data_IF_787830026863
#
_entry.id   IF_787830026863
#
_cell.length_a   1.000
_cell.length_b   1.000
_cell.length_c   1.000
_cell.angle_alpha   90.00
_cell.angle_beta   90.00
_cell.angle_gamma   90.00
#
_symmetry.space_group_name_H-M   'P 1'
#
loop_
_entity.id
_entity.type
_entity.pdbx_description
1 polymer ?
#
# COMPACT_ATOMS: atom_id res chain seq x y z
N UNK A 1 17.25 6.32 -10.97
CA UNK A 1 16.17 5.13 -11.78
C UNK A 1 14.82 5.88 -11.63
N UNK A 2 13.61 5.20 -12.72
CA UNK A 2 12.10 5.80 -12.10
C UNK A 2 11.76 4.54 -10.83
N UNK A 3 10.95 5.48 -10.24
CA UNK A 3 10.37 4.20 -8.99
C UNK A 3 8.94 4.36 -8.50
N UNK A 4 8.44 3.34 -8.73
CA UNK A 4 7.11 3.04 -8.27
C UNK A 4 6.71 2.61 -6.88
N UNK A 5 6.03 3.63 -6.27
CA UNK A 5 5.39 3.28 -4.92
C UNK A 5 3.92 2.37 -5.42
N UNK A 6 4.27 1.25 -4.73
CA UNK A 6 3.63 0.37 -4.78
C UNK A 6 2.61 0.55 -3.59
N UNK A 7 2.92 0.73 -2.82
CA UNK A 7 2.18 0.82 -1.28
C UNK A 7 2.74 1.34 -0.06
N UNK A 8 1.79 1.78 0.74
CA UNK A 8 2.31 2.37 2.07
C UNK A 8 1.95 1.32 3.39
N UNK A 9 2.93 1.01 4.36
CA UNK A 9 2.52 -0.03 5.13
C UNK A 9 2.32 0.47 6.32
N UNK A 10 1.25 1.01 7.33
CA UNK A 10 0.94 0.88 8.18
C UNK A 10 0.61 -0.17 9.36
N UNK A 11 1.00 0.67 10.95
CA UNK A 11 0.73 -0.59 12.13
C UNK A 11 -0.18 -1.20 12.10
N UNK A 12 0.01 -2.47 11.95
CA UNK A 12 -0.28 -3.54 12.13
C UNK A 12 -0.31 -4.61 10.54
N UNK A 13 0.23 -3.69 9.68
CA UNK A 13 0.21 -4.09 8.24
C UNK A 13 1.59 -4.88 7.81
N UNK A 14 1.30 -6.31 7.09
CA UNK A 14 2.42 -7.20 6.86
C UNK A 14 2.96 -7.25 5.72
N UNK A 15 4.25 -7.12 5.03
CA UNK A 15 4.98 -7.75 3.91
C UNK A 15 5.80 -8.88 4.00
N UNK A 16 6.33 -9.13 2.78
CA UNK A 16 7.03 -10.29 2.22
C UNK A 16 6.20 -11.17 2.25
N UNK A 17 4.80 -11.25 1.81
CA UNK A 17 3.94 -12.66 1.76
C UNK A 17 4.13 -13.45 0.84
N UNK A 18 4.61 -12.70 -0.77
CA UNK A 18 5.13 -13.67 -1.33
C UNK A 18 5.91 -14.87 -1.72
N UNK A 19 7.19 -14.76 -0.55
CA UNK A 19 8.09 -15.31 -0.33
C UNK A 19 7.17 -16.77 0.39
N UNK A 20 6.26 -16.45 1.05
CA UNK A 20 6.05 -17.54 1.71
C UNK A 20 5.40 -18.73 1.03
N UNK A 21 4.69 -18.58 -0.26
CA UNK A 21 4.12 -19.68 -1.53
C UNK A 21 5.22 -19.28 -2.54
N UNK A 22 6.08 -18.65 -2.77
CA UNK A 22 7.05 -18.22 -3.73
C UNK A 22 8.62 -18.73 -3.43
N UNK A 23 9.21 -19.74 -3.72
CA UNK A 23 10.81 -19.35 -3.90
C UNK A 23 11.22 -18.33 -4.71
N UNK A 24 10.81 -16.67 -4.73
CA UNK A 24 11.53 -16.44 -5.58
C UNK A 24 11.87 -14.80 -5.15
N UNK A 25 13.31 -14.10 -5.83
CA UNK A 25 13.44 -12.77 -4.90
C UNK A 25 12.34 -12.16 -4.90
N UNK A 26 12.37 -11.16 -4.37
CA UNK A 26 11.47 -10.00 -4.16
C UNK A 26 12.44 -8.88 -4.88
N UNK A 27 11.48 -8.73 -6.09
CA UNK A 27 11.71 -7.29 -6.76
C UNK A 27 11.58 -5.85 -6.52
N UNK A 28 10.72 -6.08 -5.10
CA UNK A 28 10.67 -5.10 -4.58
C UNK A 28 11.33 -4.45 -3.44
N UNK A 29 11.49 -3.00 -2.98
CA UNK A 29 12.12 -3.13 -1.92
C UNK A 29 11.34 -2.21 -0.70
N UNK A 30 11.66 -2.11 0.44
CA UNK A 30 10.99 -1.24 1.48
C UNK A 30 12.05 -0.33 1.94
N UNK A 31 11.23 0.99 2.36
CA UNK A 31 11.86 2.01 2.66
C UNK A 31 11.25 2.45 4.43
N UNK A 32 11.98 2.47 5.77
CA UNK A 32 11.58 3.18 6.79
C UNK A 32 10.99 4.55 6.09
N UNK A 33 9.44 5.01 6.74
CA UNK A 33 9.39 6.57 6.40
C UNK A 33 9.70 7.59 7.45
N UNK A 34 9.42 6.86 8.51
CA UNK A 34 9.94 6.91 10.06
C UNK A 34 10.39 6.35 11.08
N UNK A 35 11.14 6.52 12.27
CA UNK A 35 11.13 5.82 13.22
C UNK A 35 10.43 4.52 13.29
N UNK A 36 10.56 3.40 13.06
CA UNK A 36 9.63 2.13 12.71
C UNK A 36 10.45 0.49 13.88
N UNK A 37 9.50 0.49 14.22
CA UNK A 37 9.55 -1.22 14.74
C UNK A 37 9.04 -2.02 13.57
N UNK A 38 9.87 -3.14 13.27
CA UNK A 38 9.43 -4.71 12.53
C UNK A 38 9.74 -5.89 13.40
N UNK A 39 8.30 -6.59 13.39
CA UNK A 39 7.80 -7.76 13.90
C UNK A 39 8.71 -8.46 12.92
N UNK A 40 9.87 -9.62 12.84
CA UNK A 40 9.59 -10.55 11.80
C UNK A 40 9.23 -12.12 11.82
N UNK A 41 8.77 -12.51 10.90
CA UNK A 41 8.38 -14.31 11.33
C UNK A 41 9.15 -14.86 10.18
N UNK A 42 9.94 -16.04 10.33
CA UNK A 42 10.40 -16.84 9.48
C UNK A 42 9.20 -17.57 8.36
N UNK A 43 9.75 -17.61 7.34
CA UNK A 43 9.04 -18.52 6.47
C UNK A 43 8.28 -20.09 7.25
N UNK A 44 9.09 -20.71 7.80
CA UNK A 44 8.78 -22.05 8.54
C UNK A 44 7.87 -22.03 9.81
N UNK A 45 8.08 -21.17 10.15
CA UNK A 45 7.26 -20.70 11.86
C UNK A 45 5.85 -20.01 11.11
N UNK A 46 5.64 -18.88 10.28
CA UNK A 46 4.61 -19.11 9.76
C UNK A 46 3.79 -19.93 9.32
N UNK A 47 4.51 -20.88 7.96
CA UNK A 47 3.87 -21.77 7.86
C UNK A 47 3.22 -22.70 9.11
N UNK A 48 3.96 -23.18 9.61
CA UNK A 48 3.70 -23.93 10.83
C UNK A 48 2.10 -23.42 11.37
N UNK A 49 2.32 -22.12 11.99
CA UNK A 49 0.62 -21.65 12.37
C UNK A 49 -0.46 -21.21 11.41
N UNK A 50 0.17 -21.42 10.28
CA UNK A 50 -0.94 -21.36 9.21
C UNK A 50 -1.93 -23.06 8.82
N UNK A 51 -1.04 -23.99 9.76
CA UNK A 51 -1.67 -25.26 9.67
C UNK A 51 -2.10 -25.32 10.54
N UNK A 52 -1.65 -24.72 12.15
CA UNK A 52 -2.20 -25.02 13.36
C UNK A 52 -3.28 -23.82 13.64
N UNK A 53 -3.32 -22.73 13.41
CA UNK A 53 -4.43 -22.19 13.16
C UNK A 53 -4.86 -21.67 12.47
N UNK A 54 -5.70 -22.58 11.58
CA UNK A 54 -6.39 -22.09 10.22
C UNK A 54 -7.05 -20.90 10.05
N UNK A 55 -7.59 -20.56 11.18
CA UNK A 55 -8.56 -19.09 11.68
C UNK A 55 -7.29 -17.82 11.21
N UNK A 56 -5.89 -18.25 11.48
CA UNK A 56 -5.01 -16.81 11.22
C UNK A 56 -4.80 -16.98 9.32
N UNK A 57 -4.80 -18.16 9.09
CA UNK A 57 -5.10 -18.73 7.08
C UNK A 57 -5.51 -17.86 6.35
N UNK A 58 -7.56 -17.67 6.89
CA UNK A 58 -8.24 -17.04 6.58
C UNK A 58 -8.35 -15.67 6.51
N UNK A 59 -7.76 -14.97 7.57
CA UNK A 59 -7.47 -13.37 7.71
C UNK A 59 -6.49 -13.06 6.75
N UNK A 60 -5.21 -14.09 6.43
CA UNK A 60 -4.34 -13.65 5.61
C UNK A 60 -5.17 -13.70 4.12
N UNK A 61 -5.92 -14.28 3.87
CA UNK A 61 -6.25 -14.71 2.55
C UNK A 61 -7.43 -13.42 2.86
N UNK A 62 -8.43 -13.04 3.50
CA UNK A 62 -9.26 -11.74 3.70
C UNK A 62 -8.26 -10.41 3.33
N UNK A 63 -7.19 -10.21 3.62
CA UNK A 63 -6.32 -9.28 3.46
C UNK A 63 -5.53 -9.06 2.11
N UNK A 64 -5.54 -10.41 1.42
CA UNK A 64 -5.00 -10.57 0.48
C UNK A 64 -6.15 -9.99 -1.37
N UNK A 65 -7.17 -10.65 -0.45
CA UNK A 65 -8.67 -10.25 -1.76
C UNK A 65 -8.36 -8.53 -1.53
N UNK A 66 -8.36 -8.14 -0.21
CA UNK A 66 -8.61 -6.36 0.02
C UNK A 66 -7.23 -6.26 -0.48
N UNK A 67 -6.14 -6.29 -0.89
CA UNK A 67 -4.80 -5.99 -1.25
C UNK A 67 -4.91 -6.14 -2.56
N UNK A 68 -5.66 -6.97 -3.62
CA UNK A 68 -6.24 -7.44 -4.80
C UNK A 68 -6.95 -6.04 -5.08
N UNK A 69 -7.76 -6.29 -4.80
CA UNK A 69 -9.17 -5.11 -5.01
C UNK A 69 -8.58 -4.02 -5.06
N UNK A 70 -7.79 -3.06 -4.29
CA UNK A 70 -6.95 -2.19 -4.30
C UNK A 70 -6.41 -1.76 -5.21
N UNK A 71 -5.19 -2.90 -5.84
CA UNK A 71 -4.88 -2.97 -6.88
C UNK A 71 -5.15 -2.57 -8.56
N UNK A 72 -6.59 -3.29 -8.74
CA UNK A 72 -7.06 -3.68 -9.53
C UNK A 72 -7.47 -2.27 -9.52
N UNK A 73 -8.08 -2.01 -8.82
CA UNK A 73 -9.08 0.01 -8.34
C UNK A 73 -8.14 0.78 -9.05
N UNK A 74 -6.95 0.98 -8.69
CA UNK A 74 -5.58 1.74 -8.75
C UNK A 74 -5.57 1.44 -10.34
N UNK A 75 -5.37 0.44 -10.75
CA UNK A 75 -5.17 0.36 -12.21
C UNK A 75 -5.78 0.41 -13.35
N UNK A 76 -7.36 0.36 -12.79
CA UNK A 76 -8.18 0.60 -13.52
C UNK A 76 -8.68 2.21 -13.59
N UNK A 77 -8.36 2.77 -12.68
CA UNK A 77 -8.40 4.39 -12.41
C UNK A 77 -6.93 5.16 -12.93
N UNK A 78 -5.75 4.94 -13.39
CA UNK A 78 -5.09 4.76 -14.29
C UNK A 78 -5.40 4.89 -15.60
N UNK A 79 -5.89 3.39 -15.90
CA UNK A 79 -6.34 3.82 -17.02
C UNK A 79 -7.31 4.92 -17.69
N UNK A 80 -8.41 4.89 -16.65
CA UNK A 80 -9.77 5.55 -17.17
C UNK A 80 -10.05 6.89 -16.77
N UNK A 81 -9.56 7.40 -15.49
CA UNK A 81 -9.72 8.92 -14.70
C UNK A 81 -8.21 9.56 -15.20
N UNK A 82 -8.76 10.94 -15.18
CA UNK A 82 -7.58 12.20 -15.38
C UNK A 82 -6.63 12.42 -13.72
N UNK A 83 -5.66 12.74 -13.97
CA UNK A 83 -4.97 12.68 -13.08
C UNK A 83 -5.46 13.86 -11.65
N UNK A 84 -6.20 14.49 -12.38
CA UNK A 84 -7.40 15.49 -11.34
C UNK A 84 -8.09 14.80 -10.69
N UNK A 85 -8.75 14.18 -11.10
CA UNK A 85 -9.72 13.10 -10.43
C UNK A 85 -8.98 12.34 -9.27
N UNK A 86 -8.00 11.59 -10.20
CA UNK A 86 -7.12 10.41 -9.21
C UNK A 86 -6.58 10.88 -7.93
N UNK A 87 -6.45 12.83 -7.86
CA UNK A 87 -5.96 13.42 -6.67
C UNK A 87 -7.21 13.87 -5.54
N UNK A 88 -8.48 14.17 -6.52
CA UNK A 88 -9.27 14.67 -5.92
C UNK A 88 -9.81 13.34 -5.01
N UNK A 89 -10.04 12.15 -5.47
CA UNK A 89 -10.12 10.89 -4.66
C UNK A 89 -9.66 10.43 -3.70
N UNK A 90 -8.16 10.53 -4.07
CA UNK A 90 -7.07 10.33 -3.01
C UNK A 90 -7.79 11.22 -1.83
N UNK A 91 -7.83 12.68 -2.03
CA UNK A 91 -7.59 13.65 -0.98
C UNK A 91 -9.15 13.62 -0.28
N UNK A 92 -10.32 13.09 -1.12
CA UNK A 92 -11.28 12.54 -0.29
C UNK A 92 -11.00 11.19 1.19
N UNK A 93 -10.26 10.27 0.40
CA UNK A 93 -10.49 9.26 1.26
C UNK A 93 -9.45 9.75 2.50
N UNK A 94 -9.00 10.67 2.41
CA UNK A 94 -8.08 11.31 2.89
C UNK A 94 -8.71 12.05 4.41
N UNK A 95 -9.43 12.62 3.93
CA UNK A 95 -10.57 13.26 4.74
C UNK A 95 -11.92 12.61 5.23
N UNK A 96 -12.10 11.44 4.91
CA UNK A 96 -12.98 10.34 5.39
C UNK A 96 -12.17 9.34 6.87
N UNK A 97 -11.05 9.70 6.75
CA UNK A 97 -10.15 9.10 7.80
C UNK A 97 -10.00 10.02 8.61
N UNK A 98 -10.11 11.13 8.49
CA UNK A 98 -9.74 12.84 9.68
C UNK A 98 -10.66 13.33 10.02
N UNK A 99 -11.66 12.65 10.47
CA UNK A 99 -12.68 13.31 11.71
C UNK A 99 -13.11 15.16 11.43
N UNK A 100 -13.51 15.15 9.57
CA UNK A 100 -13.96 16.15 8.72
C UNK A 100 -13.38 17.85 9.47
N UNK A 101 -12.00 17.32 9.50
CA UNK A 101 -11.25 18.72 9.37
C UNK A 101 -10.68 19.30 7.68
N UNK A 102 -11.23 20.07 7.44
CA UNK A 102 -10.70 20.95 5.72
C UNK A 102 -9.41 20.90 6.12
N UNK A 103 -8.08 20.83 7.03
CA UNK A 103 -6.78 20.62 6.94
C UNK A 103 -6.47 19.34 7.38
N UNK A 104 -5.95 18.79 6.98
CA UNK A 104 -5.21 17.29 6.69
C UNK A 104 -3.70 17.33 6.61
N UNK A 105 -3.16 16.30 6.90
CA UNK A 105 -1.93 16.25 6.72
C UNK A 105 -1.85 14.62 5.81
N UNK A 106 -0.90 14.97 4.73
CA UNK A 106 -0.69 14.48 3.58
C UNK A 106 0.06 12.97 4.33
N UNK A 107 -0.51 11.84 4.23
CA UNK A 107 -0.05 10.81 4.76
C UNK A 107 1.41 10.10 4.15
N UNK A 108 2.22 11.05 2.98
CA UNK A 108 3.51 10.78 2.20
C UNK A 108 4.34 12.25 1.68
N UNK A 109 5.21 12.25 1.32
CA UNK A 109 5.69 13.84 0.40
C UNK A 109 5.14 13.21 -0.31
N UNK A 110 5.05 14.87 -1.50
CA UNK A 110 4.23 15.02 -2.91
C UNK A 110 5.17 13.86 -4.02
N UNK A 111 6.43 13.30 -3.62
CA UNK A 111 6.85 13.06 -4.72
C UNK A 111 6.69 11.39 -4.39
N UNK A 112 6.46 11.02 -3.43
CA UNK A 112 5.49 9.58 -3.39
C UNK A 112 3.92 9.66 -3.49
N UNK A 113 3.46 10.33 -3.32
CA UNK A 113 2.02 10.95 -3.98
C UNK A 113 1.88 10.92 -5.53
N UNK A 114 3.07 11.80 -6.34
CA UNK A 114 3.03 12.03 -7.29
C UNK A 114 3.40 10.36 -7.83
N UNK A 115 4.23 9.23 -7.23
CA UNK A 115 4.21 7.71 -8.03
C UNK A 115 2.85 7.29 -7.78
N UNK A 116 2.62 7.49 -6.21
CA UNK A 116 1.44 6.62 -6.19
C UNK A 116 0.13 6.72 -7.05
N UNK A 117 0.08 8.00 -7.17
CA UNK A 117 -0.93 8.42 -8.70
C UNK A 117 -0.44 8.09 -9.68
N UNK A 118 0.70 7.82 -10.39
CA UNK A 118 1.09 7.47 -11.78
C UNK A 118 1.30 9.08 -12.43
N UNK A 119 1.78 10.23 -12.21
CA UNK A 119 1.67 11.04 -12.20
C UNK A 119 3.51 11.85 -11.82
N UNK A 120 3.72 12.99 -12.41
CA UNK A 120 4.91 13.50 -11.40
C UNK A 120 4.66 14.91 -10.67
N UNK A 121 5.43 14.66 -9.82
CA UNK A 121 5.35 16.15 -8.64
C UNK A 121 5.26 17.23 -8.80
N UNK A 122 5.69 18.03 -10.57
CA UNK A 122 5.13 19.20 -10.94
C UNK A 122 3.84 18.89 -10.97
N UNK A 123 3.28 17.77 -11.65
CA UNK A 123 1.92 17.82 -12.22
C UNK A 123 0.79 18.01 -10.67
N UNK A 124 1.37 17.59 -9.68
CA UNK A 124 0.81 17.93 -8.15
C UNK A 124 0.77 18.88 -8.15
N UNK A 125 1.64 19.74 -7.92
CA UNK A 125 1.75 21.26 -7.97
C UNK A 125 0.98 22.45 -8.67
N UNK A 126 1.17 21.56 -9.73
CA UNK A 126 0.07 22.72 -10.93
C UNK A 126 -1.33 22.12 -10.92
N UNK A 127 -1.91 21.44 -10.06
CA UNK A 127 -3.53 21.05 -10.11
C UNK A 127 -3.66 21.12 -8.63
#
# INVERSE_FOLDING_TARGET
>A
GKEQLVRILNPGDFTGELALFREAVHESYAEAMADTDVCMITRSNLQEFLIKYPTISLKILSEFSRRLETSEKQTASFATETVEKRIALFLAECVENENQSMEFTLPMSKKDLASYLGTSPETISRK
#
